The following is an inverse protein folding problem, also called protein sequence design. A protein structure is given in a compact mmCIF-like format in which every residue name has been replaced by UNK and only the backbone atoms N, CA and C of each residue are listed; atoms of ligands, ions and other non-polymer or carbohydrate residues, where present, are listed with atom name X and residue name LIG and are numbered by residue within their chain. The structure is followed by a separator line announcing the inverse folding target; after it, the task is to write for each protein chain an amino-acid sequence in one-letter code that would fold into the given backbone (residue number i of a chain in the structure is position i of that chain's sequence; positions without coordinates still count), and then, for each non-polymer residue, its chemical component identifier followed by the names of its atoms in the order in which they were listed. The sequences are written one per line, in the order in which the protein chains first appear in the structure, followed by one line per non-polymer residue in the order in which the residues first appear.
data_IF_229285094161
#
_entry.id   IF_229285094161
#
_cell.length_a   1.000
_cell.length_b   1.000
_cell.length_c   1.000
_cell.angle_alpha   90.00
_cell.angle_beta   90.00
_cell.angle_gamma   90.00
#
_symmetry.space_group_name_H-M   'P 1'
#
loop_
_entity.id
_entity.type
_entity.pdbx_description
1 polymer ?
#
# COMPACT_ATOMS: atom_id res chain seq x y z
N UNK A 1 24.80 -4.09 -1.81
CA UNK A 1 25.34 -3.24 -1.21
C UNK A 1 24.33 -2.37 -0.31
N UNK A 2 24.55 -1.86 0.89
CA UNK A 2 23.11 -1.08 1.80
C UNK A 2 23.90 0.14 1.79
N UNK A 3 22.65 1.47 1.75
CA UNK A 3 22.75 2.71 1.62
C UNK A 3 21.72 3.16 2.68
N UNK A 4 21.95 3.43 3.81
CA UNK A 4 21.23 4.56 4.76
C UNK A 4 20.77 5.88 4.32
N UNK A 5 19.78 6.20 3.98
CA UNK A 5 19.26 7.38 4.27
C UNK A 5 17.55 7.41 4.28
N UNK A 6 17.14 8.61 4.02
CA UNK A 6 15.32 8.91 4.09
C UNK A 6 15.23 9.38 2.98
N UNK A 7 13.79 8.57 2.27
CA UNK A 7 13.13 9.35 1.09
C UNK A 7 12.75 10.59 1.41
N UNK A 8 12.75 10.85 2.37
CA UNK A 8 12.11 12.55 2.86
C UNK A 8 13.34 13.94 3.15
N UNK A 9 14.27 13.17 2.54
CA UNK A 9 15.99 14.10 2.69
C UNK A 9 16.05 14.03 0.60
N UNK A 10 15.36 15.62 0.45
CA UNK A 10 15.91 15.23 -1.71
C UNK A 10 17.41 15.46 -1.33
N UNK A 11 18.44 15.71 -0.54
CA UNK A 11 19.85 15.73 -1.14
C UNK A 11 19.99 14.28 -1.04
N UNK A 12 19.66 13.51 -0.02
CA UNK A 12 20.15 11.73 0.17
C UNK A 12 19.49 11.30 -0.50
N UNK A 13 18.15 11.72 -1.12
CA UNK A 13 17.64 11.41 -2.51
C UNK A 13 18.15 11.23 -3.77
N UNK A 14 18.54 12.49 -4.34
CA UNK A 14 19.59 13.16 -4.77
C UNK A 14 21.12 12.35 -5.16
N UNK A 15 21.49 12.29 -4.08
CA UNK A 15 22.77 11.54 -4.27
C UNK A 15 22.74 9.75 -4.60
N UNK A 16 22.01 9.19 -4.59
CA UNK A 16 21.40 8.16 -5.00
C UNK A 16 21.70 8.22 -6.54
N UNK A 17 21.94 9.44 -7.38
CA UNK A 17 22.28 9.37 -8.84
C UNK A 17 23.41 8.99 -9.21
N UNK A 18 24.23 9.33 -8.28
CA UNK A 18 25.88 8.48 -8.81
C UNK A 18 25.59 7.03 -8.91
N UNK A 19 25.08 5.95 -8.37
CA UNK A 19 25.07 4.95 -8.51
C UNK A 19 24.30 3.96 -9.48
N UNK A 20 24.66 3.16 -10.49
CA UNK A 20 24.55 2.44 -11.13
C UNK A 20 23.27 1.34 -10.68
N UNK A 21 22.11 2.02 -11.47
CA UNK A 21 21.01 0.97 -11.52
C UNK A 21 20.03 1.72 -12.59
N UNK A 22 19.07 0.87 -12.95
CA UNK A 22 17.96 1.00 -13.90
C UNK A 22 16.95 1.49 -13.26
N UNK A 23 15.89 0.64 -11.79
CA UNK A 23 14.94 1.21 -11.23
C UNK A 23 14.80 1.22 -10.06
N UNK A 24 14.20 2.01 -9.24
CA UNK A 24 13.53 2.18 -8.28
C UNK A 24 12.55 1.43 -7.09
N UNK A 25 12.14 0.21 -6.56
CA UNK A 25 11.02 -0.11 -6.55
C UNK A 25 11.00 0.68 -4.71
N UNK A 26 10.10 1.57 -4.92
CA UNK A 26 9.32 2.74 -3.56
C UNK A 26 8.50 1.41 -2.94
N UNK A 27 9.00 1.27 -2.00
CA UNK A 27 8.46 0.23 -0.58
C UNK A 27 8.36 0.82 0.72
N UNK A 28 8.94 2.29 0.48
CA UNK A 28 8.91 2.80 1.92
C UNK A 28 7.77 3.39 2.08
N UNK A 29 7.03 3.61 3.42
CA UNK A 29 5.79 4.00 3.58
C UNK A 29 5.49 4.33 5.13
N UNK A 30 4.89 5.74 5.73
CA UNK A 30 4.27 5.26 7.00
C UNK A 30 2.99 4.73 6.68
N UNK A 31 2.28 3.75 7.59
CA UNK A 31 1.08 2.61 7.37
C UNK A 31 0.87 2.87 8.67
N UNK A 32 0.91 4.64 9.31
CA UNK A 32 -0.17 4.73 10.37
C UNK A 32 -1.73 5.33 9.90
N UNK A 33 -2.63 4.81 10.31
CA UNK A 33 -3.89 4.96 9.84
C UNK A 33 -4.50 6.44 10.36
N UNK A 34 -3.66 6.49 11.53
CA UNK A 34 -4.34 7.80 12.26
C UNK A 34 -2.80 8.24 12.71
N UNK A 35 -2.39 9.56 12.03
CA UNK A 35 -1.05 10.31 12.72
C UNK A 35 -1.87 11.59 12.96
N UNK A 36 -1.24 11.96 14.43
CA UNK A 36 -1.23 13.58 14.43
C UNK A 36 -0.37 14.26 13.84
N UNK A 37 0.68 14.13 13.57
CA UNK A 37 1.54 15.27 12.73
C UNK A 37 1.60 14.78 11.13
N UNK A 38 2.73 15.32 10.90
CA UNK A 38 2.61 15.55 9.19
C UNK A 38 3.88 13.92 8.96
N UNK A 39 4.00 13.49 9.60
CA UNK A 39 4.76 12.22 9.00
C UNK A 39 4.35 11.53 7.86
N UNK A 40 2.52 11.06 7.66
CA UNK A 40 2.19 10.66 6.40
C UNK A 40 2.40 11.73 5.16
N UNK A 41 2.10 12.92 5.37
CA UNK A 41 2.38 13.84 4.51
C UNK A 41 3.81 13.88 3.78
N UNK A 42 4.39 13.61 5.20
CA UNK A 42 6.09 14.13 4.35
C UNK A 42 6.33 12.58 3.85
N UNK A 43 6.42 11.78 4.60
CA UNK A 43 7.05 10.03 3.92
C UNK A 43 6.17 10.01 3.03
N UNK A 44 4.80 9.88 2.52
CA UNK A 44 3.81 9.29 1.96
C UNK A 44 4.10 10.12 0.22
N UNK A 45 3.84 11.52 0.56
CA UNK A 45 3.77 11.99 -0.90
C UNK A 45 5.08 12.66 -0.89
N UNK A 46 5.63 13.70 0.08
CA UNK A 46 7.07 14.51 -0.50
C UNK A 46 8.19 13.60 -0.49
N UNK A 47 8.08 12.54 0.26
CA UNK A 47 8.88 11.52 -0.21
C UNK A 47 9.10 10.57 -1.89
N UNK A 48 7.33 10.97 -1.88
CA UNK A 48 7.41 10.30 -3.81
C UNK A 48 8.03 11.22 -4.38
N UNK A 49 7.48 12.63 -3.98
CA UNK A 49 8.08 13.58 -5.16
C UNK A 49 9.69 13.70 -5.25
N UNK A 50 10.18 13.92 -4.84
CA UNK A 50 11.75 13.66 -4.22
C UNK A 50 12.08 12.29 -5.11
N UNK A 51 11.73 11.37 -5.54
CA UNK A 51 11.72 10.11 -5.86
C UNK A 51 11.35 10.06 -7.85
N UNK A 52 10.60 11.40 -7.76
CA UNK A 52 9.96 11.46 -8.98
C UNK A 52 10.58 12.40 -9.71
N UNK A 53 11.28 13.53 -9.22
CA UNK A 53 12.37 14.20 -9.29
C UNK A 53 13.90 13.89 -9.51
N UNK A 54 14.62 12.60 -8.88
CA UNK A 54 15.42 11.91 -9.31
C UNK A 54 15.42 11.01 -10.36
N UNK A 55 13.97 10.51 -10.53
CA UNK A 55 13.98 9.31 -11.85
C UNK A 55 13.67 10.00 -12.93
N UNK A 56 13.11 11.31 -12.76
CA UNK A 56 12.85 12.37 -14.09
C UNK A 56 14.20 12.99 -15.01
N UNK A 57 15.21 13.24 -14.00
CA UNK A 57 16.26 13.44 -14.12
C UNK A 57 17.21 12.85 -14.61
N UNK A 58 17.21 11.52 -14.00
CA UNK A 58 18.26 10.33 -14.55
C UNK A 58 17.38 9.72 -15.42
N UNK A 59 16.52 9.46 -15.89
CA UNK A 59 15.80 8.83 -17.03
C UNK A 59 15.49 7.15 -16.31
N UNK A 60 15.65 6.87 -15.11
CA UNK A 60 15.41 5.77 -14.38
C UNK A 60 13.79 5.42 -14.07
N UNK A 61 13.49 4.18 -13.40
CA UNK A 61 11.62 3.67 -13.72
C UNK A 61 11.46 3.99 -12.37
N UNK A 62 10.65 4.33 -11.91
CA UNK A 62 10.03 4.56 -10.43
C UNK A 62 9.08 3.34 -10.67
N UNK A 63 8.71 2.51 -10.29
CA UNK A 63 8.06 0.90 -9.65
C UNK A 63 7.16 1.69 -8.24
N UNK A 64 6.46 2.73 -8.51
CA UNK A 64 5.72 3.27 -7.05
C UNK A 64 4.50 1.77 -5.86
N UNK A 65 5.06 1.60 -5.21
CA UNK A 65 4.11 0.70 -4.30
C UNK A 65 2.83 1.33 -3.89
N UNK A 66 1.98 1.68 -3.77
CA UNK A 66 0.92 1.99 -4.11
C UNK A 66 -0.58 0.83 -2.69
N UNK A 67 -1.32 1.74 -2.56
CA UNK A 67 -2.85 0.48 -1.98
C UNK A 67 -3.47 0.20 -2.58
N UNK A 68 -4.82 -0.36 -2.31
CA UNK A 68 -5.53 -1.02 -3.04
C UNK A 68 -6.93 0.19 -2.25
N UNK A 69 -6.22 1.12 -1.34
CA UNK A 69 -7.05 1.90 -0.67
C UNK A 69 -7.37 3.09 -1.14
N UNK A 70 -6.71 3.61 -2.05
CA UNK A 70 -6.87 4.58 -3.17
C UNK A 70 -8.03 4.60 -3.47
N UNK A 71 -9.08 3.09 -3.43
CA UNK A 71 -10.33 3.39 -4.01
C UNK A 71 -11.06 4.06 -2.97
N UNK A 72 -10.85 4.48 -2.21
CA UNK A 72 -11.40 5.74 -0.81
C UNK A 72 -12.42 4.61 -0.01
N UNK A 73 -12.87 5.59 1.04
CA UNK A 73 -13.97 4.85 1.45
C UNK A 73 -15.51 5.17 0.89
N UNK A 74 -16.28 3.92 0.93
CA UNK A 74 -17.61 4.30 0.24
C UNK A 74 -18.13 4.91 0.57
N UNK A 75 -18.50 6.79 0.16
CA UNK A 75 -19.84 7.56 0.74
C UNK A 75 -20.74 6.60 0.36
N UNK A 76 -21.82 6.64 1.21
CA UNK A 76 -22.68 5.43 1.05
C UNK A 76 -23.85 6.04 -0.52
N UNK A 77 -23.95 7.10 -0.75
CA UNK A 77 -25.19 7.52 -1.75
C UNK A 77 -24.62 7.91 -2.90
N UNK A 78 -22.84 7.99 -3.49
CA UNK A 78 -22.77 8.63 -4.68
C UNK A 78 -22.26 7.30 -5.75
N UNK A 79 -21.77 6.38 -5.14
CA UNK A 79 -20.99 5.22 -5.33
C UNK A 79 -21.78 4.05 -5.55
N UNK A 80 -21.94 3.43 -6.94
CA UNK A 80 -22.66 2.29 -6.51
C UNK A 80 -21.92 1.02 -6.06
N UNK A 81 -22.38 0.05 -4.80
CA UNK A 81 -21.86 -0.72 -4.08
C UNK A 81 -21.12 -1.68 -5.10
N UNK A 82 -21.56 -1.82 -6.21
CA UNK A 82 -20.83 -2.96 -7.13
C UNK A 82 -19.46 -2.06 -7.59
N UNK A 83 -19.33 -0.64 -7.80
CA UNK A 83 -18.38 -0.41 -7.87
C UNK A 83 -16.71 -0.63 -8.05
N UNK A 84 -16.30 -1.21 -8.88
CA UNK A 84 -14.46 -1.64 -8.32
C UNK A 84 -13.56 -1.06 -8.88
N UNK A 85 -12.79 -0.43 -8.22
CA UNK A 85 -11.64 -0.03 -8.96
C UNK A 85 -10.48 -0.68 -9.66
N UNK A 86 -10.99 -0.41 -11.20
CA UNK A 86 -9.91 -1.29 -11.87
C UNK A 86 -8.41 -0.25 -12.31
N UNK A 87 -7.26 -0.75 -13.02
CA UNK A 87 -6.42 -0.33 -12.70
C UNK A 87 -6.18 1.02 -13.93
N UNK A 88 -7.24 0.66 -14.69
CA UNK A 88 -7.36 2.14 -15.90
C UNK A 88 -8.08 3.28 -15.03
N UNK A 89 -8.43 3.48 -13.43
CA UNK A 89 -9.18 4.20 -12.90
C UNK A 89 -8.28 4.78 -11.60
N UNK A 90 -8.46 6.06 -11.15
CA UNK A 90 -8.02 6.84 -9.95
C UNK A 90 -8.87 7.51 -9.25
N UNK A 91 -9.76 8.43 -9.83
CA UNK A 91 -9.97 9.60 -9.72
C UNK A 91 -11.80 9.13 -10.10
N UNK A 92 -12.48 8.78 -9.31
CA UNK A 92 -14.05 8.33 -9.65
C UNK A 92 -14.91 9.00 -8.66
N UNK A 93 -14.43 10.16 -7.65
CA UNK A 93 -15.09 10.43 -7.08
C UNK A 93 -15.74 9.98 -5.72
N UNK A 94 -14.62 8.69 -5.09
CA UNK A 94 -14.73 8.72 -4.01
C UNK A 94 -14.17 9.28 -2.55
N UNK A 95 -14.27 9.16 -1.27
CA UNK A 95 -14.31 9.79 -0.35
C UNK A 95 -12.91 9.25 -0.01
N UNK A 96 -11.68 10.51 0.54
CA UNK A 96 -10.09 9.90 0.33
C UNK A 96 -10.31 11.02 1.67
N UNK A 97 -11.53 11.17 2.50
CA UNK A 97 -10.71 12.03 3.92
C UNK A 97 -10.11 11.59 4.63
N UNK A 98 -9.78 10.17 4.84
CA UNK A 98 -8.36 9.59 5.68
C UNK A 98 -6.82 9.76 5.11
N UNK A 99 -6.49 10.28 5.86
CA UNK A 99 -5.19 10.94 5.77
C UNK A 99 -4.22 10.41 5.19
N UNK A 100 -4.24 8.89 5.46
CA UNK A 100 -3.73 8.05 4.89
C UNK A 100 -3.78 7.61 3.70
N UNK A 101 -5.29 7.32 3.14
CA UNK A 101 -5.46 7.44 1.75
C UNK A 101 -5.36 8.91 1.00
N UNK A 102 -5.72 9.71 1.41
CA UNK A 102 -4.77 11.01 0.84
C UNK A 102 -3.99 11.26 0.12
N UNK A 103 -2.81 11.06 1.05
CA UNK A 103 -1.93 11.20 0.52
C UNK A 103 -0.88 9.86 -0.22
N UNK A 104 -1.58 8.73 0.19
CA UNK A 104 -1.03 7.46 -1.22
C UNK A 104 -1.88 7.98 -2.65
N UNK A 105 -3.26 8.38 -2.48
CA UNK A 105 -4.24 8.87 -3.71
C UNK A 105 -2.88 9.84 -4.28
N UNK A 106 -2.76 11.40 -3.75
CA UNK A 106 -1.79 11.81 -4.25
C UNK A 106 -0.46 11.69 -5.04
N UNK A 107 0.25 10.81 -3.82
CA UNK A 107 1.24 10.04 -4.68
C UNK A 107 1.05 9.84 -5.93
N UNK A 108 0.08 8.51 -5.85
CA UNK A 108 -0.41 8.13 -7.09
C UNK A 108 -0.14 8.62 -8.36
N UNK A 109 -1.18 9.70 -8.20
CA UNK A 109 -1.66 10.66 -9.11
C UNK A 109 -0.47 11.32 -9.40
N UNK A 110 0.42 12.10 -8.56
CA UNK A 110 1.76 12.48 -8.87
C UNK A 110 2.82 11.65 -9.93
N UNK A 111 2.80 10.56 -9.87
CA UNK A 111 3.74 9.25 -10.60
C UNK A 111 3.42 9.40 -11.95
N UNK A 112 1.84 9.03 -12.14
CA UNK A 112 0.79 9.17 -13.75
C UNK A 112 1.11 10.10 -14.12
N UNK A 113 1.01 11.00 -13.38
CA UNK A 113 1.21 12.17 -13.70
C UNK A 113 2.53 12.72 -14.50
N UNK A 114 4.07 12.30 -13.83
CA UNK A 114 4.90 12.32 -14.13
C UNK A 114 5.23 11.41 -15.36
N UNK A 115 4.65 10.34 -15.50
CA UNK A 115 4.50 9.29 -16.30
C UNK A 115 3.69 9.77 -17.96
N UNK A 116 2.99 10.42 -17.98
CA UNK A 116 2.20 11.18 -18.41
C UNK A 116 3.12 11.87 -19.61
N UNK A 117 3.87 12.48 -18.37
CA UNK A 117 4.97 13.44 -19.26
C UNK A 117 6.26 13.06 -19.71
N UNK A 118 6.41 11.60 -19.82
CA UNK A 118 7.34 10.81 -20.20
C UNK A 118 8.34 10.20 -19.58
N UNK A 119 7.97 10.28 -17.83
CA UNK A 119 8.78 9.52 -17.18
C UNK A 119 9.11 7.58 -17.23
N UNK A 120 9.48 7.46 -17.13
CA UNK A 120 9.67 6.11 -16.93
C UNK A 120 9.02 5.40 -15.48
N UNK A 121 7.93 4.92 -15.47
CA UNK A 121 7.85 4.35 -14.10
C UNK A 121 6.05 3.56 -13.89
N UNK A 122 5.35 2.85 -12.81
CA UNK A 122 4.63 2.18 -12.94
C UNK A 122 4.30 2.13 -11.46
N UNK A 123 2.74 1.79 -11.53
CA UNK A 123 2.00 1.81 -9.53
C UNK A 123 1.60 0.32 -9.86
N UNK A 124 1.77 0.07 -8.70
CA UNK A 124 1.48 -1.43 -7.97
C UNK A 124 0.81 -1.11 -6.63
N UNK A 125 -0.48 -1.46 -7.06
CA UNK A 125 -1.91 -1.61 -5.53
C UNK A 125 -1.35 -2.60 -5.36
N UNK A 126 -1.02 -3.31 -3.42
CA UNK A 126 -1.22 -3.85 -3.14
C UNK A 126 -2.28 -4.19 -2.19
N UNK A 127 -2.93 -5.01 -1.48
CA UNK A 127 -3.72 -5.49 -0.96
C UNK A 127 -3.28 -5.15 0.68
N UNK A 128 -4.33 -5.71 1.80
CA UNK A 128 -3.92 -5.81 3.16
C UNK A 128 -2.62 -6.80 3.63
N UNK A 129 -1.35 -6.40 3.47
CA UNK A 129 -0.34 -7.70 3.30
C UNK A 129 0.13 -7.90 4.84
N UNK A 130 0.20 -9.41 4.57
CA UNK A 130 -0.10 -10.03 6.12
C UNK A 130 0.71 -10.71 6.12
N UNK A 131 0.78 -11.83 6.99
CA UNK A 131 1.89 -13.01 6.87
C UNK A 131 2.26 -13.86 5.81
N UNK A 132 3.52 -14.05 5.78
CA UNK A 132 3.97 -14.92 4.74
C UNK A 132 3.10 -16.30 4.53
N UNK A 133 2.74 -16.27 4.04
CA UNK A 133 1.91 -18.19 3.30
C UNK A 133 2.67 -19.19 3.58
N UNK A 134 4.39 -18.86 3.60
CA UNK A 134 5.38 -20.56 3.94
C UNK A 134 5.19 -20.58 4.59
N UNK A 135 5.33 -19.79 5.92
CA UNK A 135 4.91 -20.21 7.47
C UNK A 135 4.88 -19.78 8.41
N UNK A 136 3.70 -18.56 8.09
CA UNK A 136 2.91 -18.13 8.90
C UNK A 136 3.46 -16.42 9.86
N UNK A 137 4.63 -16.06 9.29
CA UNK A 137 5.63 -15.24 10.16
C UNK A 137 4.63 -13.95 9.66
N UNK A 138 4.61 -13.10 10.65
CA UNK A 138 4.14 -11.58 10.36
C UNK A 138 5.64 -10.35 10.50
N UNK A 139 4.90 -9.00 10.27
CA UNK A 139 6.20 -7.93 10.18
C UNK A 139 6.64 -8.46 11.59
N UNK A 140 7.86 -7.73 11.67
CA UNK A 140 8.71 -7.92 12.81
C UNK A 140 8.27 -6.57 14.06
N UNK A 141 7.24 -5.31 13.79
CA UNK A 141 6.44 -4.62 14.29
C UNK A 141 5.26 -4.99 14.23
N UNK A 142 4.40 -6.14 14.92
CA UNK A 142 3.17 -6.54 14.92
C UNK A 142 2.69 -5.96 15.45
N UNK A 143 3.03 -5.47 16.57
CA UNK A 143 2.38 -4.97 18.15
C UNK A 143 2.22 -3.19 17.85
N UNK A 144 2.80 -2.64 16.83
CA UNK A 144 2.42 -1.38 16.13
C UNK A 144 1.21 -1.00 14.63
N UNK A 145 1.10 -2.78 14.51
CA UNK A 145 0.18 -2.62 13.20
C UNK A 145 -1.18 -2.32 13.61
N UNK A 146 -2.19 -1.67 13.24
CA UNK A 146 -3.39 -1.14 13.42
C UNK A 146 -4.30 -2.66 13.67
N UNK A 147 -4.40 -3.86 12.44
CA UNK A 147 -5.04 -4.61 12.26
C UNK A 147 -4.97 -5.68 13.68
N UNK A 148 -3.51 -5.78 13.86
CA UNK A 148 -3.80 -6.90 15.07
C UNK A 148 -3.04 -6.34 16.40
N UNK A 149 -3.48 -4.98 16.81
CA UNK A 149 -3.54 -4.61 17.70
C UNK A 149 -4.95 -4.37 18.29
N UNK A 150 -6.19 -4.65 17.09
CA UNK A 150 -7.50 -4.67 16.96
C UNK A 150 -7.98 -5.92 17.45
N UNK A 151 -7.28 -7.01 17.17
CA UNK A 151 -7.58 -8.10 17.44
C UNK A 151 -7.20 -8.39 18.68
N UNK A 152 -6.09 -8.01 18.79
CA UNK A 152 -5.15 -8.03 20.56
C UNK A 152 -6.36 -7.31 21.36
N UNK A 153 -6.77 -6.05 21.14
CA UNK A 153 -8.43 -5.50 21.85
C UNK A 153 -9.18 -6.78 21.93
N UNK A 154 -9.63 -7.29 21.16
CA UNK A 154 -11.04 -8.25 21.00
C UNK A 154 -10.65 -9.28 21.71
N UNK A 155 -9.61 -10.26 21.76
CA UNK A 155 -8.80 -11.19 22.58
C UNK A 155 -8.66 -10.50 24.19
N UNK A 156 -8.25 -9.73 24.46
CA UNK A 156 -8.23 -9.09 25.83
C UNK A 156 -9.14 -8.83 26.58
N UNK A 157 -10.03 -8.28 25.82
CA UNK A 157 -11.67 -7.75 26.23
C UNK A 157 -13.01 -9.47 26.19
N UNK A 158 -12.18 -10.56 25.44
CA UNK A 158 -13.04 -11.76 25.65
C UNK A 158 -14.36 -11.53 24.69
N UNK A 159 -14.50 -10.65 24.06
CA UNK A 159 -15.48 -9.94 22.90
C UNK A 159 -15.18 -9.02 21.70
N UNK A 160 -15.86 -9.55 20.39
CA UNK A 160 -15.73 -9.34 19.39
C UNK A 160 -17.46 -8.87 18.87
N UNK A 161 -17.42 -7.15 18.18
CA UNK A 161 -18.46 -7.22 17.64
C UNK A 161 -19.49 -7.97 16.91
N UNK A 162 -20.59 -7.84 17.27
CA UNK A 162 -21.32 -8.77 16.04
C UNK A 162 -21.45 -7.83 14.68
N UNK A 163 -21.32 -6.97 14.59
CA UNK A 163 -21.45 -6.26 13.69
C UNK A 163 -20.17 -6.24 12.41
N UNK A 164 -19.49 -6.72 13.04
CA UNK A 164 -17.99 -7.02 12.69
C UNK A 164 -17.67 -8.35 12.16
N UNK A 165 -18.46 -9.23 12.29
CA UNK A 165 -18.53 -10.72 11.87
C UNK A 165 -18.38 -10.92 10.28
N UNK A 166 -19.57 -10.02 9.85
CA UNK A 166 -20.05 -10.45 7.97
C UNK A 166 -19.14 -9.24 7.55
N UNK A 167 -17.97 -8.84 7.80
CA UNK A 167 -17.04 -8.33 7.25
C UNK A 167 -15.93 -8.65 6.62
N UNK A 168 -15.91 -8.60 4.88
CA UNK A 168 -15.36 -9.29 4.48
C UNK A 168 -13.51 -8.92 4.70
N UNK A 169 -12.77 -10.02 4.90
CA UNK A 169 -11.35 -9.56 5.39
C UNK A 169 -10.53 -10.23 3.77
N UNK A 170 -9.96 -8.53 3.29
CA UNK A 170 -9.10 -9.58 2.51
C UNK A 170 -7.47 -9.33 2.96
N UNK A 171 -6.93 -10.27 2.58
CA UNK A 171 -5.19 -10.97 3.02
C UNK A 171 -4.32 -11.44 2.06
N UNK A 172 -3.35 -10.49 1.78
CA UNK A 172 -2.10 -10.57 0.93
C UNK A 172 -1.43 -11.58 1.59
N UNK A 173 -0.61 -12.01 1.21
CA UNK A 173 0.52 -13.00 1.79
C UNK A 173 1.43 -12.39 1.38
N UNK A 174 2.66 -11.73 2.42
CA UNK A 174 3.88 -10.78 1.95
C UNK A 174 5.18 -11.35 1.00
N UNK A 175 4.50 -12.46 1.36
CA UNK A 175 6.26 -13.38 0.20
C UNK A 175 5.54 -13.28 -1.12
N UNK A 176 4.07 -14.32 -1.52
CA UNK A 176 3.14 -13.93 -2.46
C UNK A 176 3.17 -12.38 -3.39
N UNK A 177 3.20 -11.40 -2.83
CA UNK A 177 2.75 -9.79 -3.19
C UNK A 177 4.48 -9.43 -3.42
N UNK A 178 5.50 -10.21 -2.73
CA UNK A 178 6.56 -9.62 -3.57
C UNK A 178 7.46 -10.06 -4.43
N UNK A 179 7.20 -11.43 -4.76
CA UNK A 179 6.95 -11.98 -5.54
C UNK A 179 6.30 -11.68 -7.08
N UNK A 180 4.84 -11.18 -6.87
CA UNK A 180 4.03 -10.60 -7.50
C UNK A 180 4.72 -9.19 -7.95
N UNK A 181 5.48 -8.20 -7.37
CA UNK A 181 5.99 -7.13 -7.56
C UNK A 181 6.92 -7.27 -8.28
N UNK A 182 8.14 -7.94 -7.98
CA UNK A 182 9.01 -8.37 -8.70
C UNK A 182 8.56 -8.70 -9.95
N UNK A 183 7.77 -9.57 -10.12
CA UNK A 183 7.44 -9.85 -11.60
C UNK A 183 6.74 -8.73 -12.59
N UNK A 184 6.10 -7.88 -11.39
CA UNK A 184 4.93 -7.03 -12.31
C UNK A 184 6.41 -5.49 -13.00
N UNK A 185 7.10 -5.27 -12.18
CA UNK A 185 8.34 -4.33 -12.31
C UNK A 185 8.84 -4.70 -13.34
N UNK A 186 9.22 -6.34 -13.92
CA UNK A 186 9.71 -6.18 -15.21
C UNK A 186 8.89 -6.24 -16.27
N UNK A 187 7.76 -6.15 -16.18
CA UNK A 187 6.57 -6.07 -16.84
C UNK A 187 6.64 -5.28 -18.46
N UNK A 188 6.44 -5.43 -19.46
CA UNK A 188 6.62 -4.73 -20.48
C UNK A 188 5.48 -4.33 -21.24
N UNK A 189 5.27 -3.49 -21.69
CA UNK A 189 3.99 -2.64 -22.31
C UNK A 189 3.18 -0.99 -22.05
N UNK A 190 2.17 -1.40 -22.45
CA UNK A 190 1.63 0.56 -22.25
C UNK A 190 0.93 1.10 -20.91
N UNK A 191 0.52 -0.49 -20.19
CA UNK A 191 -0.01 -0.41 -18.89
C UNK A 191 0.62 0.01 -17.98
N UNK A 192 0.88 0.95 -16.88
CA UNK A 192 1.33 1.50 -15.90
C UNK A 192 0.35 1.36 -14.85
N UNK A 193 -0.52 0.92 -14.44
CA UNK A 193 -0.97 0.31 -12.90
C UNK A 193 -1.50 -1.29 -13.00
N UNK A 194 -0.48 -1.48 -12.25
CA UNK A 194 -0.90 -2.89 -11.07
C UNK A 194 -1.89 -3.34 -9.94
N UNK A 195 -2.85 -4.20 -9.80
CA UNK A 195 -3.16 -4.76 -8.76
C UNK A 195 -2.48 -5.71 -8.38
N UNK A 196 -2.00 -6.07 -7.16
CA UNK A 196 -0.94 -7.10 -6.72
C UNK A 196 -1.34 -6.96 -5.27
N UNK A 197 -2.91 -8.25 -5.55
CA UNK A 197 -3.35 -8.59 -4.27
C UNK A 197 -4.02 -9.56 -3.83
N UNK A 198 -4.81 -10.36 -2.95
CA UNK A 198 -5.23 -11.62 -3.09
C UNK A 198 -6.73 -11.37 -3.54
N UNK A 199 -7.35 -12.55 -4.45
CA UNK A 199 -8.92 -12.09 -4.91
C UNK A 199 -9.19 -12.68 -3.59
N UNK A 200 -8.79 -13.89 -2.95
CA UNK A 200 -9.34 -14.80 -1.84
C UNK A 200 -10.10 -13.93 -0.95
N UNK A 201 -11.09 -13.43 -0.75
CA UNK A 201 -11.64 -12.70 0.74
C UNK A 201 -12.16 -13.37 1.66
N UNK A 202 -11.79 -13.88 3.02
CA UNK A 202 -12.52 -14.59 4.17
C UNK A 202 -13.49 -13.56 4.53
N UNK A 203 -14.62 -14.26 5.65
CA UNK A 203 -15.63 -13.29 6.59
C UNK A 203 -14.45 -13.02 8.01
N UNK A 204 -14.68 -12.64 8.61
CA UNK A 204 -13.97 -12.26 9.84
C UNK A 204 -14.53 -12.97 11.37
N UNK A 205 -15.75 -13.52 11.12
CA UNK A 205 -16.77 -14.64 11.48
C UNK A 205 -15.22 -15.71 11.48
N UNK A 206 -15.05 -16.08 10.28
CA UNK A 206 -14.22 -17.38 10.28
C UNK A 206 -12.62 -17.30 10.69
N UNK A 207 -12.19 -16.15 10.60
CA UNK A 207 -10.95 -15.46 11.60
C UNK A 207 -11.02 -15.66 13.07
N UNK A 208 -12.68 -15.32 13.41
CA UNK A 208 -12.45 -14.87 15.31
C UNK A 208 -12.91 -16.94 15.19
N UNK A 209 -13.29 -17.60 14.82
CA UNK A 209 -13.57 -19.32 14.98
C UNK A 209 -12.28 -19.96 15.11
N UNK A 210 -11.11 -19.39 14.13
CA UNK A 210 -10.01 -19.64 14.03
C UNK A 210 -8.75 -19.86 15.21
N UNK A 211 -9.27 -18.43 15.86
CA UNK A 211 -9.10 -17.66 16.38
C UNK A 211 -9.32 -18.16 17.86
N UNK A 212 -10.69 -18.38 18.36
CA UNK A 212 -11.23 -19.27 19.76
C UNK A 212 -10.39 -20.88 19.89
N UNK A 213 -10.12 -21.55 18.87
CA UNK A 213 -9.99 -23.00 18.36
C UNK A 213 -8.24 -23.28 18.80
N UNK A 214 -7.53 -22.08 18.39
CA UNK A 214 -6.31 -22.08 19.49
C UNK A 214 -6.47 -21.62 20.36
N UNK A 215 -6.82 -20.94 21.04
CA UNK A 215 -7.02 -20.16 22.09
C UNK A 215 -7.32 -21.34 23.19
N UNK A 216 -8.44 -22.13 22.67
CA UNK A 216 -8.72 -23.30 23.85
C UNK A 216 -7.56 -24.51 23.55
#
# INVERSE_FOLDING_TARGET
MVIEGDITDADKVNELGQYDFEKIINCAACAKHFSADDTLEIVNYQGVLNLIHLCGETGRELIQISAVSVAGENVREKIPKEKKLHENELDFGQNISNKYIDTKFRAEKAVLTAVAKGMKGQVIRVGNLMSRSSNGEFQINSVTNGFMRTLRGYVALGKFPVSGLDMPAEFSPIDSTAEAIVKLAGAKGDFRVFHAFSSYVIQMADVIEQMKTKMS
#
